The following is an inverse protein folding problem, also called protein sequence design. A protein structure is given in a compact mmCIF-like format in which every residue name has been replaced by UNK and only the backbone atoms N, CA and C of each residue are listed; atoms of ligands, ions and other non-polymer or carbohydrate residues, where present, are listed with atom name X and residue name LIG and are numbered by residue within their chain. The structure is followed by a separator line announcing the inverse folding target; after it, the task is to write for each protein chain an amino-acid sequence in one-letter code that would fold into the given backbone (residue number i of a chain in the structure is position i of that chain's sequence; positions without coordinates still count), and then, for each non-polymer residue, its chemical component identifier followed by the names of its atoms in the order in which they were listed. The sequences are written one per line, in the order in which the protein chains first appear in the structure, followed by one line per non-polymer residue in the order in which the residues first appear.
data_IF_693910814354
#
_entry.id   IF_693910814354
#
_cell.length_a   1.000
_cell.length_b   1.000
_cell.length_c   1.000
_cell.angle_alpha   90.00
_cell.angle_beta   90.00
_cell.angle_gamma   90.00
#
_symmetry.space_group_name_H-M   'P 1'
#
loop_
_entity.id
_entity.type
_entity.pdbx_description
1 polymer ?
#
# COMPACT_ATOMS: atom_id res chain seq x y z
N UNK A 1 -13.68 -39.09 76.70
CA UNK A 1 -15.28 -38.36 76.89
C UNK A 1 -15.29 -37.03 76.64
N UNK A 2 -16.23 -36.88 75.90
CA UNK A 2 -16.78 -35.27 75.49
C UNK A 2 -15.71 -34.46 74.92
N UNK A 3 -15.80 -33.49 74.09
CA UNK A 3 -16.98 -33.23 73.36
C UNK A 3 -16.54 -32.12 71.78
N UNK A 4 -17.03 -32.34 70.36
CA UNK A 4 -16.99 -30.94 69.70
C UNK A 4 -17.69 -30.15 70.33
N UNK A 5 -18.41 -28.48 70.48
CA UNK A 5 -18.27 -28.05 68.54
C UNK A 5 -17.12 -27.13 68.50
N UNK A 6 -17.11 -26.68 66.56
CA UNK A 6 -17.73 -25.66 66.21
C UNK A 6 -17.11 -24.30 66.07
N UNK A 7 -16.38 -23.71 65.17
CA UNK A 7 -17.55 -22.84 64.26
C UNK A 7 -16.31 -21.55 63.13
N UNK A 8 -15.90 -21.94 62.14
CA UNK A 8 -16.00 -21.07 61.23
C UNK A 8 -15.18 -20.01 60.96
N UNK A 9 -14.31 -20.74 59.47
CA UNK A 9 -14.09 -20.05 58.34
C UNK A 9 -13.71 -18.46 58.24
N UNK A 10 -13.54 -18.02 57.27
CA UNK A 10 -12.57 -18.34 55.84
C UNK A 10 -11.48 -17.79 55.61
N UNK A 11 -10.65 -18.35 54.47
CA UNK A 11 -9.28 -18.58 53.89
C UNK A 11 -9.50 -17.21 53.07
N UNK A 12 -8.01 -16.20 52.68
CA UNK A 12 -7.93 -15.97 51.50
C UNK A 12 -5.95 -15.76 52.20
N UNK A 13 -5.31 -17.03 51.81
CA UNK A 13 -4.16 -17.01 51.48
C UNK A 13 -3.73 -16.90 50.37
N UNK A 14 -3.47 -16.69 49.24
CA UNK A 14 -1.50 -17.02 49.49
C UNK A 14 -0.72 -15.34 48.88
N UNK A 15 0.19 -15.22 49.54
CA UNK A 15 1.30 -14.55 49.60
C UNK A 15 3.33 -15.74 49.27
N UNK A 16 3.73 -14.60 48.62
CA UNK A 16 4.94 -15.06 48.73
C UNK A 16 6.42 -14.89 47.61
N UNK A 17 7.00 -13.71 47.32
CA UNK A 17 8.32 -13.84 47.31
C UNK A 17 9.10 -15.09 47.17
N UNK A 18 10.06 -14.59 46.26
CA UNK A 18 11.49 -15.39 45.79
C UNK A 18 12.39 -15.06 45.03
N UNK A 19 13.70 -14.39 45.45
CA UNK A 19 14.65 -13.41 44.69
C UNK A 19 15.87 -14.91 44.07
N UNK A 20 16.26 -14.09 43.30
CA UNK A 20 17.71 -14.97 42.26
C UNK A 20 17.94 -14.62 41.45
N UNK A 21 18.94 -14.14 40.94
CA UNK A 21 19.67 -13.73 39.73
C UNK A 21 21.50 -14.29 39.63
N UNK A 22 22.34 -14.79 38.99
CA UNK A 22 22.63 -15.21 37.32
C UNK A 22 22.94 -16.15 36.59
N UNK A 23 23.10 -16.04 35.13
CA UNK A 23 23.79 -16.99 34.73
C UNK A 23 23.52 -17.68 33.22
N UNK A 24 23.49 -17.17 32.04
CA UNK A 24 23.86 -18.20 30.70
C UNK A 24 23.08 -18.96 30.05
N UNK A 25 23.11 -19.31 28.94
CA UNK A 25 22.20 -20.17 27.81
C UNK A 25 20.95 -20.25 27.92
N UNK A 26 20.53 -19.66 27.22
CA UNK A 26 19.09 -20.06 26.29
C UNK A 26 19.13 -18.67 24.93
N UNK A 27 19.96 -18.33 23.72
CA UNK A 27 19.70 -17.97 23.07
C UNK A 27 18.35 -18.51 22.12
N UNK A 28 16.82 -18.35 22.62
CA UNK A 28 16.04 -19.33 22.19
C UNK A 28 14.76 -18.33 21.82
N UNK A 29 13.85 -18.10 21.10
CA UNK A 29 12.88 -17.30 21.50
C UNK A 29 12.97 -16.17 20.82
N UNK A 30 13.53 -15.78 19.21
CA UNK A 30 12.53 -14.79 18.60
C UNK A 30 11.55 -15.56 17.97
N UNK A 31 10.50 -15.50 19.01
CA UNK A 31 9.22 -15.72 18.07
C UNK A 31 8.10 -14.75 19.17
N UNK A 32 7.60 -14.18 18.45
CA UNK A 32 6.63 -13.08 18.39
C UNK A 32 6.80 -11.66 18.46
N UNK A 33 6.66 -10.74 17.36
CA UNK A 33 5.39 -10.95 16.80
C UNK A 33 5.50 -9.93 15.65
N UNK A 34 5.46 -10.93 14.41
CA UNK A 34 5.49 -10.08 13.29
C UNK A 34 3.99 -9.16 13.37
N UNK A 35 3.65 -7.72 13.47
CA UNK A 35 2.46 -6.74 13.94
C UNK A 35 1.96 -7.51 12.59
N UNK A 36 0.09 -7.37 12.70
CA UNK A 36 -0.16 -8.18 11.70
C UNK A 36 0.04 -6.94 10.58
N UNK A 37 -0.10 -7.52 9.50
CA UNK A 37 0.62 -6.23 8.34
C UNK A 37 -0.74 -5.51 8.15
N UNK A 38 -1.20 -4.45 8.88
CA UNK A 38 -1.81 -3.88 8.71
C UNK A 38 -2.51 -2.85 6.82
N UNK A 39 -2.26 -4.17 6.05
CA UNK A 39 -2.85 -4.17 4.89
C UNK A 39 -3.88 -3.00 4.26
N UNK A 40 -4.56 -2.78 5.13
CA UNK A 40 -6.46 -2.07 5.07
C UNK A 40 -5.82 -0.76 5.57
N UNK A 41 -5.14 -0.33 6.61
CA UNK A 41 -4.69 0.88 6.85
C UNK A 41 -4.02 1.17 5.74
N UNK A 42 -2.86 1.01 5.02
CA UNK A 42 -1.71 1.19 4.16
C UNK A 42 -2.84 1.59 2.80
N UNK A 43 -4.11 0.62 2.34
CA UNK A 43 -5.27 0.57 1.63
C UNK A 43 -5.47 2.05 1.84
N UNK A 44 -6.20 2.52 2.89
CA UNK A 44 -6.92 3.66 3.23
C UNK A 44 -6.17 4.81 2.72
N UNK A 45 -4.70 4.88 3.29
CA UNK A 45 -3.76 5.76 3.44
C UNK A 45 -3.65 5.96 1.34
N UNK A 46 -3.11 4.92 0.83
CA UNK A 46 -3.18 5.29 -0.48
C UNK A 46 -4.51 5.82 -1.09
N UNK A 47 -5.69 5.28 -0.77
CA UNK A 47 -7.55 6.16 -1.08
C UNK A 47 -6.80 7.55 -1.11
N UNK A 48 -6.67 7.82 0.23
CA UNK A 48 -6.55 8.80 0.70
C UNK A 48 -5.30 10.07 -0.08
N UNK A 49 -4.16 9.68 -0.51
CA UNK A 49 -3.51 10.19 -1.31
C UNK A 49 -3.75 9.93 -2.43
N UNK A 50 -4.35 9.30 -3.52
CA UNK A 50 -4.95 9.04 -4.74
C UNK A 50 -5.82 10.25 -4.66
N UNK A 51 -6.81 10.49 -3.84
CA UNK A 51 -7.78 11.07 -3.89
C UNK A 51 -7.25 12.84 -3.39
N UNK A 52 -6.01 12.84 -2.84
CA UNK A 52 -5.51 14.09 -2.56
C UNK A 52 -5.34 14.44 -3.93
N UNK A 53 -4.15 14.13 -4.42
CA UNK A 53 -3.87 14.22 -6.12
C UNK A 53 -4.91 14.49 -6.63
N UNK A 54 -5.91 13.58 -6.53
CA UNK A 54 -7.13 13.77 -7.97
C UNK A 54 -7.94 15.30 -7.16
N UNK A 55 -7.78 15.85 -6.12
CA UNK A 55 -8.29 17.21 -6.27
C UNK A 55 -6.93 18.61 -6.34
N UNK A 56 -5.85 17.90 -6.27
CA UNK A 56 -5.13 18.78 -6.67
C UNK A 56 -4.82 18.74 -7.95
N UNK A 57 -4.90 17.86 -8.80
CA UNK A 57 -4.57 17.96 -9.97
C UNK A 57 -5.90 18.73 -10.98
N UNK A 58 -6.98 18.78 -10.01
CA UNK A 58 -8.37 19.59 -10.46
C UNK A 58 -8.02 21.32 -10.63
N UNK A 59 -7.52 21.47 -9.22
CA UNK A 59 -7.31 23.00 -8.93
C UNK A 59 -5.95 23.08 -10.04
N UNK A 60 -5.08 22.68 -10.82
CA UNK A 60 -3.93 23.06 -11.43
C UNK A 60 -4.57 23.38 -12.70
N UNK A 61 -5.23 23.15 -13.41
CA UNK A 61 -5.89 23.45 -15.03
C UNK A 61 -5.79 24.48 -14.97
N UNK A 62 -5.34 25.42 -14.37
CA UNK A 62 -5.05 27.01 -14.54
C UNK A 62 -3.87 27.58 -15.00
N UNK A 63 -2.89 26.53 -14.74
CA UNK A 63 -1.30 27.11 -14.73
C UNK A 63 -0.52 28.03 -16.00
N UNK A 64 -0.06 28.89 -15.53
CA UNK A 64 1.10 29.24 -16.79
C UNK A 64 1.41 28.85 -17.54
N UNK A 65 2.39 27.61 -16.83
CA UNK A 65 3.40 27.40 -17.43
C UNK A 65 3.24 25.67 -18.30
N UNK A 66 2.65 25.84 -19.33
CA UNK A 66 1.49 24.24 -19.54
C UNK A 66 2.65 23.73 -20.28
N UNK A 67 4.12 24.36 -20.67
CA UNK A 67 5.34 22.99 -21.35
C UNK A 67 5.75 22.66 -19.91
N UNK A 68 5.96 22.94 -18.48
CA UNK A 68 6.00 22.09 -17.65
C UNK A 68 5.47 21.20 -17.42
N UNK A 69 4.02 21.20 -17.04
CA UNK A 69 3.24 20.38 -16.92
C UNK A 69 2.67 19.29 -17.85
N UNK A 70 3.46 19.69 -19.24
CA UNK A 70 2.82 18.43 -20.11
C UNK A 70 4.31 17.17 -20.22
N UNK A 71 5.57 18.21 -19.90
CA UNK A 71 7.10 17.58 -19.53
C UNK A 71 6.84 16.65 -17.97
N UNK A 72 5.82 16.85 -17.18
CA UNK A 72 5.81 16.55 -15.39
C UNK A 72 5.34 15.31 -16.25
N UNK A 73 3.75 15.52 -16.67
CA UNK A 73 2.77 14.55 -16.79
C UNK A 73 3.21 13.40 -17.21
N UNK A 74 3.90 13.80 -18.65
CA UNK A 74 4.40 12.57 -19.86
C UNK A 74 5.63 11.73 -18.71
N UNK A 75 6.42 12.41 -17.81
CA UNK A 75 7.79 11.84 -17.27
C UNK A 75 7.13 11.21 -16.07
N UNK A 76 6.13 11.85 -15.53
CA UNK A 76 5.38 10.85 -14.43
C UNK A 76 4.38 9.57 -14.91
N UNK A 77 4.15 9.98 -15.95
CA UNK A 77 3.07 8.69 -16.77
C UNK A 77 3.69 7.39 -17.03
N UNK A 78 5.35 8.05 -17.62
CA UNK A 78 5.92 7.04 -17.81
C UNK A 78 6.87 6.46 -17.07
N UNK A 79 6.97 7.28 -15.77
CA UNK A 79 7.56 6.33 -14.34
C UNK A 79 6.91 5.00 -13.93
N UNK A 80 5.09 5.37 -14.03
CA UNK A 80 4.21 4.60 -13.81
C UNK A 80 4.25 3.69 -14.28
N UNK A 81 4.12 3.93 -15.65
CA UNK A 81 4.32 2.78 -16.68
C UNK A 81 5.27 1.67 -16.49
N UNK A 82 6.35 1.87 -16.11
CA UNK A 82 7.68 1.44 -16.25
C UNK A 82 7.59 0.65 -14.43
N UNK A 83 7.11 1.48 -13.81
CA UNK A 83 6.91 0.60 -12.49
C UNK A 83 6.39 -0.46 -12.31
N UNK A 84 5.23 -0.35 -13.00
CA UNK A 84 4.00 -1.34 -12.83
C UNK A 84 4.32 -2.66 -13.93
N UNK A 85 4.75 -1.71 -14.76
CA UNK A 85 5.47 -3.73 -16.01
C UNK A 85 6.57 -3.84 -15.02
N UNK A 86 7.07 -3.55 -14.46
CA UNK A 86 8.59 -4.25 -13.38
C UNK A 86 7.83 -5.13 -12.22
N UNK A 87 7.16 -4.69 -11.65
CA UNK A 87 6.46 -5.26 -10.68
C UNK A 87 5.30 -6.32 -11.01
N UNK A 88 4.66 -6.27 -12.35
CA UNK A 88 4.01 -7.56 -13.30
C UNK A 88 5.05 -8.35 -13.51
N UNK A 89 6.18 -8.13 -13.89
CA UNK A 89 7.40 -9.04 -14.30
C UNK A 89 7.73 -9.66 -12.97
N UNK A 90 8.10 -8.65 -12.22
CA UNK A 90 8.93 -9.34 -11.16
C UNK A 90 8.22 -10.41 -10.11
N UNK A 91 6.65 -9.96 -9.60
CA UNK A 91 5.58 -10.42 -8.82
C UNK A 91 5.32 -12.04 -10.00
N UNK A 92 5.06 -11.65 -11.41
CA UNK A 92 4.90 -12.57 -11.85
C UNK A 92 5.96 -14.12 -11.70
N UNK A 93 7.04 -13.83 -11.81
CA UNK A 93 8.29 -14.26 -11.65
C UNK A 93 8.01 -14.84 -9.85
N UNK A 94 7.83 -14.61 -9.02
CA UNK A 94 7.84 -14.94 -7.47
C UNK A 94 6.52 -15.66 -7.27
N UNK A 95 5.39 -15.21 -8.05
CA UNK A 95 3.93 -16.29 -7.71
C UNK A 95 4.48 -17.72 -8.22
N UNK A 96 4.86 -18.04 -9.83
CA UNK A 96 5.00 -19.18 -10.46
C UNK A 96 5.92 -19.87 -9.42
N UNK A 97 7.03 -19.40 -8.58
CA UNK A 97 7.76 -20.39 -7.85
C UNK A 97 7.55 -20.14 -6.17
N UNK A 98 7.12 -19.53 -5.83
CA UNK A 98 6.36 -19.45 -4.60
C UNK A 98 4.80 -19.77 -4.16
N UNK A 99 4.22 -19.38 -4.72
CA UNK A 99 2.80 -19.25 -4.38
C UNK A 99 1.99 -19.58 -6.03
N UNK A 100 2.22 -20.97 -6.46
CA UNK A 100 1.43 -21.03 -7.98
C UNK A 100 -0.02 -21.31 -7.41
N UNK A 101 -0.49 -21.85 -6.39
CA UNK A 101 -1.76 -21.15 -6.08
C UNK A 101 -2.82 -19.96 -6.19
N UNK A 102 -1.75 -19.22 -6.47
CA UNK A 102 -2.15 -17.57 -6.55
C UNK A 102 -2.57 -17.26 -8.19
N UNK A 103 -1.55 -18.22 -9.65
CA UNK A 103 -1.19 -17.40 -10.45
C UNK A 103 -2.27 -17.14 -11.61
N UNK A 104 -3.98 -17.93 -10.98
CA UNK A 104 -5.19 -17.27 -11.56
C UNK A 104 -5.63 -15.90 -11.53
N UNK A 105 -5.16 -15.67 -9.78
CA UNK A 105 -5.69 -14.56 -9.66
C UNK A 105 -4.47 -13.46 -10.25
N UNK A 106 -3.62 -13.87 -10.37
CA UNK A 106 -2.19 -12.95 -10.56
C UNK A 106 -2.59 -12.48 -12.01
N UNK A 107 -2.98 -13.85 -12.88
CA UNK A 107 -2.88 -13.39 -14.35
C UNK A 107 -4.13 -12.62 -14.36
N UNK A 108 -5.65 -12.50 -13.32
CA UNK A 108 -6.56 -11.97 -13.93
C UNK A 108 -6.08 -10.56 -13.55
N UNK A 109 -5.52 -10.06 -12.29
CA UNK A 109 -4.92 -8.83 -11.99
C UNK A 109 -4.05 -8.04 -13.07
N UNK A 110 -2.85 -8.79 -13.84
CA UNK A 110 -2.20 -8.39 -14.44
C UNK A 110 -2.72 -8.16 -15.90
N UNK A 111 -3.81 -9.05 -16.25
CA UNK A 111 -4.76 -8.46 -17.48
C UNK A 111 -5.16 -6.93 -17.63
N UNK A 112 -6.59 -6.63 -16.35
CA UNK A 112 -6.15 -5.22 -16.16
C UNK A 112 -5.56 -4.39 -15.90
N UNK A 113 -4.31 -4.48 -14.92
CA UNK A 113 -3.42 -3.57 -14.76
C UNK A 113 -2.82 -3.20 -16.34
N UNK A 114 -2.51 -4.44 -17.59
CA UNK A 114 -1.70 -4.19 -18.38
C UNK A 114 -2.38 -3.42 -19.59
N UNK A 115 -3.99 -3.58 -19.39
CA UNK A 115 -4.63 -3.13 -20.23
C UNK A 115 -5.24 -1.41 -19.73
N UNK A 116 -5.12 -1.61 -18.51
CA UNK A 116 -5.07 0.14 -18.10
C UNK A 116 -4.08 0.83 -18.20
N UNK A 117 -2.67 0.06 -17.83
CA UNK A 117 -1.37 1.03 -18.10
C UNK A 117 -1.06 1.15 -19.86
N UNK A 118 -1.31 0.42 -20.44
CA UNK A 118 -0.97 0.06 -22.47
C UNK A 118 -1.90 1.76 -22.54
N UNK A 119 -2.99 2.48 -22.09
CA UNK A 119 -3.43 3.91 -22.19
C UNK A 119 -2.76 4.59 -21.70
N UNK A 120 -1.60 4.55 -21.25
CA UNK A 120 -1.07 5.59 -20.28
C UNK A 120 0.22 5.77 -20.72
N UNK A 121 0.98 5.32 -21.74
CA UNK A 121 2.25 5.31 -22.54
C UNK A 121 1.99 6.56 -23.88
N UNK A 122 1.47 7.36 -23.92
CA UNK A 122 1.53 8.49 -24.78
C UNK A 122 2.00 10.11 -24.82
N UNK A 123 2.14 10.23 -25.77
CA UNK A 123 3.27 11.76 -25.88
C UNK A 123 2.13 13.00 -25.96
N UNK A 124 1.69 13.28 -24.87
CA UNK A 124 0.64 14.40 -24.91
C UNK A 124 1.64 15.71 -25.98
N UNK A 125 0.92 16.28 -26.84
CA UNK A 125 1.22 17.71 -27.16
C UNK A 125 0.48 18.79 -27.37
N UNK A 126 -0.65 18.66 -27.11
CA UNK A 126 -2.08 19.56 -26.19
C UNK A 126 -2.29 19.45 -24.95
N UNK A 127 -2.83 20.65 -24.31
CA UNK A 127 -3.47 20.53 -23.12
C UNK A 127 -4.66 19.93 -23.04
N UNK A 128 -5.55 19.23 -24.02
CA UNK A 128 -5.87 18.60 -24.02
C UNK A 128 -5.75 16.94 -23.82
N UNK A 129 -4.50 16.84 -24.81
CA UNK A 129 -4.04 15.17 -24.28
C UNK A 129 -3.78 14.78 -22.70
N UNK A 130 -3.10 16.29 -22.46
CA UNK A 130 -2.47 16.30 -20.95
C UNK A 130 -3.99 16.38 -20.28
N UNK A 131 -4.91 16.87 -20.42
CA UNK A 131 -5.91 16.41 -19.01
C UNK A 131 -6.48 14.82 -19.42
N UNK A 132 -6.39 14.36 -21.04
CA UNK A 132 -6.72 13.37 -21.38
C UNK A 132 -5.50 12.00 -20.39
N UNK A 133 -4.14 12.62 -20.42
CA UNK A 133 -3.37 11.44 -20.10
C UNK A 133 -3.63 11.95 -18.06
N UNK A 134 -3.92 12.82 -17.34
CA UNK A 134 -4.39 13.22 -16.19
C UNK A 134 -5.37 12.24 -15.96
N UNK A 135 -6.60 12.42 -16.42
CA UNK A 135 -7.49 11.51 -15.86
C UNK A 135 -7.07 10.17 -15.63
N UNK A 136 -6.45 9.08 -17.31
CA UNK A 136 -5.68 8.02 -16.82
C UNK A 136 -4.65 8.01 -16.25
N UNK A 137 -3.97 8.65 -15.91
CA UNK A 137 -2.88 8.81 -14.61
C UNK A 137 -3.68 8.25 -13.41
N UNK A 138 -4.65 9.20 -13.38
CA UNK A 138 -5.52 9.01 -12.34
C UNK A 138 -6.42 7.61 -11.86
N UNK A 139 -6.91 6.83 -13.10
CA UNK A 139 -7.26 5.74 -13.41
C UNK A 139 -6.24 4.75 -13.05
N UNK A 140 -4.95 4.85 -13.59
CA UNK A 140 -3.83 3.62 -13.22
C UNK A 140 -4.04 3.91 -12.03
N UNK A 141 -3.63 4.84 -11.15
CA UNK A 141 -3.26 4.81 -9.96
C UNK A 141 -3.96 4.03 -8.76
N UNK A 142 -5.40 4.27 -9.30
CA UNK A 142 -6.63 3.83 -8.31
C UNK A 142 -6.75 2.58 -8.92
N UNK A 143 -6.25 1.87 -9.66
CA UNK A 143 -6.90 0.72 -10.32
C UNK A 143 -6.21 -0.11 -10.05
N UNK A 144 -4.57 0.32 -9.83
CA UNK A 144 -3.57 -0.53 -9.08
C UNK A 144 -4.09 -0.48 -7.45
N UNK A 145 -3.99 0.40 -6.96
CA UNK A 145 -4.98 0.39 -5.57
C UNK A 145 -6.33 -0.72 -5.34
N UNK A 146 -6.83 -0.90 -6.53
CA UNK A 146 -8.37 -1.47 -6.04
C UNK A 146 -8.19 -2.70 -6.45
N UNK A 147 -7.45 -2.81 -7.69
CA UNK A 147 -7.25 -4.27 -7.89
C UNK A 147 -6.09 -5.28 -6.62
N UNK A 148 -5.67 -4.54 -6.18
CA UNK A 148 -4.78 -5.12 -4.80
C UNK A 148 -5.07 -5.43 -4.09
N UNK A 149 -6.46 -4.44 -3.48
CA UNK A 149 -7.20 -4.96 -2.37
C UNK A 149 -8.29 -5.84 -2.52
N UNK A 150 -8.67 -5.96 -3.95
CA UNK A 150 -9.82 -7.00 -4.45
C UNK A 150 -9.02 -8.52 -4.35
N UNK A 151 -7.48 -8.53 -4.79
CA UNK A 151 -6.66 -9.45 -4.04
C UNK A 151 -6.43 -9.90 -2.93
N UNK A 152 -6.06 -8.91 -2.45
CA UNK A 152 -6.40 -9.23 -0.80
C UNK A 152 -7.74 -9.68 0.31
N UNK A 153 -8.71 -9.05 -0.34
CA UNK A 153 -9.83 -10.13 0.30
C UNK A 153 -10.07 -11.34 -0.41
N UNK A 154 -9.77 -11.60 -1.70
CA UNK A 154 -10.49 -12.67 -1.94
C UNK A 154 -9.59 -14.24 -1.45
N UNK A 155 -8.52 -13.64 -0.62
CA UNK A 155 -7.63 -15.01 -0.06
C UNK A 155 -7.93 -14.81 1.67
N UNK A 156 -8.30 -14.06 2.18
CA UNK A 156 -8.63 -13.73 3.37
C UNK A 156 -9.11 -15.15 3.89
N UNK A 157 -10.23 -15.59 3.04
CA UNK A 157 -11.26 -16.33 3.05
C UNK A 157 -10.38 -18.18 3.10
N UNK A 158 -9.06 -18.12 2.63
CA UNK A 158 -8.92 -19.28 2.43
C UNK A 158 -7.52 -20.21 2.93
N UNK A 159 -6.60 -19.68 3.13
CA UNK A 159 -5.75 -20.45 4.06
C UNK A 159 -4.21 -19.63 4.37
N UNK A 160 -3.69 -19.57 5.51
CA UNK A 160 -2.23 -19.23 6.43
C UNK A 160 -1.24 -19.09 5.34
N UNK A 161 -1.10 -20.34 4.45
CA UNK A 161 -0.23 -20.40 4.02
C UNK A 161 0.20 -19.06 2.50
N UNK A 162 -1.02 -18.95 2.23
CA UNK A 162 -0.45 -18.16 0.93
C UNK A 162 -0.37 -15.87 1.60
N UNK A 163 -1.29 -15.77 2.46
CA UNK A 163 -0.83 -14.42 3.19
C UNK A 163 -0.32 -14.11 3.35
N UNK A 164 1.28 -14.57 3.36
CA UNK A 164 2.79 -13.57 3.17
C UNK A 164 2.70 -13.05 1.98
N UNK A 165 2.58 -14.22 0.81
CA UNK A 165 2.88 -13.71 -1.24
C UNK A 165 1.37 -12.66 -1.12
N UNK A 166 0.57 -12.74 -0.75
CA UNK A 166 -0.29 -11.42 -1.08
C UNK A 166 -0.56 -10.15 -0.25
N UNK A 167 -0.03 -10.35 0.71
CA UNK A 167 0.61 -9.31 1.61
C UNK A 167 1.78 -8.47 0.94
N UNK A 168 2.58 -9.23 0.58
CA UNK A 168 3.54 -8.49 -0.34
C UNK A 168 2.91 -7.90 -1.55
N UNK A 169 2.22 -8.83 -2.51
CA UNK A 169 1.78 -8.52 -3.32
C UNK A 169 0.74 -7.07 -3.54
N UNK A 170 0.39 -7.08 -2.40
CA UNK A 170 -0.61 -5.62 -2.17
C UNK A 170 0.41 -4.65 -1.72
N UNK A 171 0.71 -4.79 -0.84
CA UNK A 171 1.83 -3.89 -0.25
C UNK A 171 2.76 -3.06 -1.74
N UNK A 172 2.81 -3.77 -2.51
CA UNK A 172 4.17 -3.63 -3.21
C UNK A 172 2.94 -2.40 -4.01
N UNK A 173 2.19 -3.12 -5.06
CA UNK A 173 0.71 -2.03 -5.61
C UNK A 173 1.00 -1.33 -5.18
N UNK A 174 0.43 -0.75 -3.59
CA UNK A 174 0.35 -0.11 -2.94
C UNK A 174 1.00 1.13 -2.43
N UNK A 175 2.30 0.64 -2.68
CA UNK A 175 3.48 1.54 -2.41
C UNK A 175 4.11 2.33 -3.89
N UNK A 176 3.89 1.59 -4.91
CA UNK A 176 3.97 2.32 -6.37
C UNK A 176 2.87 2.89 -6.52
N UNK A 177 1.93 2.77 -6.16
CA UNK A 177 0.69 3.90 -6.31
C UNK A 177 0.48 4.93 -5.32
N UNK A 178 1.31 4.85 -3.93
CA UNK A 178 1.43 6.05 -3.37
C UNK A 178 2.60 6.76 -3.81
N UNK A 179 3.36 6.39 -4.26
CA UNK A 179 4.96 7.09 -4.76
C UNK A 179 4.74 7.51 -5.75
N UNK A 180 4.28 6.90 -6.79
CA UNK A 180 3.81 8.11 -7.90
C UNK A 180 2.65 9.16 -7.52
N UNK A 181 1.69 8.66 -7.09
CA UNK A 181 0.67 9.96 -6.64
C UNK A 181 1.57 11.29 -5.90
N UNK A 182 1.80 10.64 -5.19
CA UNK A 182 3.19 11.81 -4.12
C UNK A 182 3.93 12.36 -5.32
N UNK A 183 4.80 11.61 -6.08
CA UNK A 183 6.12 11.91 -6.87
C UNK A 183 5.12 13.44 -7.79
N UNK A 184 4.08 13.17 -8.18
CA UNK A 184 3.54 13.72 -8.99
C UNK A 184 2.84 15.14 -8.16
N UNK A 185 2.19 14.72 -7.15
CA UNK A 185 1.77 15.96 -6.37
C UNK A 185 2.59 16.64 -6.17
N UNK A 186 3.79 16.31 -5.64
CA UNK A 186 5.06 17.46 -5.49
C UNK A 186 5.53 18.16 -6.40
N UNK A 187 6.02 17.66 -7.39
CA UNK A 187 6.18 18.12 -8.57
C UNK A 187 5.09 19.59 -9.37
N UNK A 188 3.77 19.06 -9.17
CA UNK A 188 2.66 20.25 -9.76
C UNK A 188 2.76 21.04 -8.95
N UNK A 189 3.50 21.04 -7.22
CA UNK A 189 3.41 22.24 -6.20
C UNK A 189 4.57 22.59 -6.62
N UNK A 190 5.69 22.29 -7.17
CA UNK A 190 7.13 23.34 -7.60
C UNK A 190 6.69 23.88 -8.64
N UNK A 191 6.22 23.64 -9.84
CA UNK A 191 5.71 24.35 -10.61
C UNK A 191 4.68 25.11 -11.22
N UNK A 192 4.08 25.28 -9.69
CA UNK A 192 3.26 26.73 -9.51
C UNK A 192 4.33 27.82 -9.13
N UNK A 193 4.59 28.70 -9.43
CA UNK A 193 4.94 29.63 -9.60
C UNK A 193 4.78 30.89 -8.01
N UNK A 194 5.31 30.65 -6.95
CA UNK A 194 5.39 31.56 -6.01
C UNK A 194 4.75 32.68 -6.07
N UNK A 195 3.77 33.33 -5.02
CA UNK A 195 2.51 34.44 -5.37
C UNK A 195 4.18 35.55 -5.55
N UNK A 196 4.13 36.65 -6.41
CA UNK A 196 5.10 37.64 -6.87
C UNK A 196 4.54 38.92 -6.08
N UNK A 197 5.57 39.02 -5.02
CA UNK A 197 5.37 39.88 -4.14
C UNK A 197 4.67 41.41 -4.96
N UNK A 198 3.33 41.94 -5.24
CA UNK A 198 3.25 43.34 -5.65
C UNK A 198 3.62 44.63 -4.78
N UNK A 199 4.77 44.60 -6.27
CA UNK A 199 5.27 46.53 -5.44
C UNK A 199 4.51 47.43 -5.98
#
# INVERSE_FOLDING_TARGET
MRCLPAVILAVLLVATEGKVVPASDVESQQTGTQQPLQLSDHIKEAQAVINNLGAQLQQQLNLPNQEELINTMKEQSSNLVNNVQAYLKNMSDEIKAKSPELENLWTNMKSKLSETFDNLNVNPETTEQVNQLRAKFQEGVQTLVTESENVAKTINENSSKVQEGIAKLTKQAIDIAVEASQNLNNQLQQATPAPQPQN
#
